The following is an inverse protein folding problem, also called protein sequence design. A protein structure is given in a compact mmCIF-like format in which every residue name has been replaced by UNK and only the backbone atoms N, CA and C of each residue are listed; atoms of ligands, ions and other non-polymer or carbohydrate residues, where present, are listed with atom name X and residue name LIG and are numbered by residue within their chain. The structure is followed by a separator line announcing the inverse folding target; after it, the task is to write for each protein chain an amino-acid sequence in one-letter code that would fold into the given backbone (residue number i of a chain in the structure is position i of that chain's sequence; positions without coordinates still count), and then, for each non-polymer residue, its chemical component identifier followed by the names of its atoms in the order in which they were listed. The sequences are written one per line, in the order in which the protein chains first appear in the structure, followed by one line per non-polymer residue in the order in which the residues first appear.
data_IF_060913570574
#
_entry.id   IF_060913570574
#
_cell.length_a   1.000
_cell.length_b   1.000
_cell.length_c   1.000
_cell.angle_alpha   90.00
_cell.angle_beta   90.00
_cell.angle_gamma   90.00
#
_symmetry.space_group_name_H-M   'P 1'
#
loop_
_entity.id
_entity.type
_entity.pdbx_description
1 polymer ?
#
# COMPACT_ATOMS: atom_id res chain seq x y z
N UNK A 1 -35.81 -40.85 -13.38
CA UNK A 1 -34.71 -40.84 -13.86
C UNK A 1 -35.37 -39.19 -14.63
N UNK A 2 -35.67 -38.78 -14.96
CA UNK A 2 -36.42 -37.02 -15.58
C UNK A 2 -36.43 -36.43 -14.60
N UNK A 3 -37.53 -36.88 -13.68
CA UNK A 3 -37.73 -35.75 -12.55
C UNK A 3 -37.07 -35.29 -11.54
N UNK A 4 -35.79 -36.85 -11.11
CA UNK A 4 -34.57 -36.36 -10.71
C UNK A 4 -33.99 -35.26 -11.17
N UNK A 5 -33.67 -35.91 -12.60
CA UNK A 5 -32.56 -35.00 -12.92
C UNK A 5 -33.17 -33.38 -13.36
N UNK A 6 -34.39 -32.70 -13.33
CA UNK A 6 -35.18 -31.71 -13.20
C UNK A 6 -35.09 -30.81 -11.67
N UNK A 7 -35.01 -32.03 -10.65
CA UNK A 7 -34.84 -31.19 -9.29
C UNK A 7 -33.33 -30.97 -9.47
N UNK A 8 -32.79 -31.86 -9.70
CA UNK A 8 -30.89 -31.11 -9.51
C UNK A 8 -30.92 -30.05 -10.24
N UNK A 9 -31.21 -30.03 -11.55
CA UNK A 9 -30.96 -28.64 -12.41
C UNK A 9 -31.98 -27.23 -11.66
N UNK A 10 -32.95 -27.40 -10.79
CA UNK A 10 -33.75 -26.41 -10.14
C UNK A 10 -33.18 -26.02 -8.91
N UNK A 11 -32.51 -27.09 -7.94
CA UNK A 11 -31.60 -27.05 -6.90
C UNK A 11 -30.22 -26.13 -7.59
N UNK A 12 -29.91 -26.79 -8.78
CA UNK A 12 -28.09 -26.00 -9.36
C UNK A 12 -28.64 -24.44 -9.05
N UNK A 13 -29.58 -24.36 -10.09
CA UNK A 13 -29.96 -22.92 -10.59
C UNK A 13 -30.54 -22.17 -9.29
N UNK A 14 -30.93 -21.87 -8.56
CA UNK A 14 -31.34 -21.90 -6.89
C UNK A 14 -29.99 -21.24 -6.31
N UNK A 15 -28.93 -22.03 -6.29
CA UNK A 15 -27.73 -22.23 -5.32
C UNK A 15 -27.21 -20.98 -6.33
N UNK A 16 -27.03 -20.73 -7.34
CA UNK A 16 -26.45 -20.11 -8.49
C UNK A 16 -27.01 -18.29 -8.53
N UNK A 17 -28.40 -18.93 -8.36
CA UNK A 17 -29.12 -17.63 -7.83
C UNK A 17 -28.69 -16.61 -6.51
N UNK A 18 -28.62 -17.48 -5.36
CA UNK A 18 -28.73 -17.18 -4.42
C UNK A 18 -26.80 -16.71 -4.38
N UNK A 19 -26.25 -17.28 -4.56
CA UNK A 19 -24.46 -17.07 -4.53
C UNK A 19 -24.18 -15.78 -5.56
N UNK A 20 -25.11 -15.35 -7.04
CA UNK A 20 -24.97 -14.59 -7.62
C UNK A 20 -25.48 -12.82 -7.03
N UNK A 21 -27.34 -13.17 -6.03
CA UNK A 21 -27.30 -12.63 -5.09
C UNK A 21 -26.50 -12.16 -4.07
N UNK A 22 -26.11 -12.88 -3.31
CA UNK A 22 -24.93 -12.95 -2.43
C UNK A 22 -24.22 -11.87 -2.81
N UNK A 23 -23.21 -12.23 -3.61
CA UNK A 23 -22.09 -11.44 -4.39
C UNK A 23 -22.78 -10.10 -4.42
N UNK A 24 -23.72 -9.66 -5.42
CA UNK A 24 -24.57 -8.49 -5.63
C UNK A 24 -24.47 -7.84 -4.30
N UNK A 25 -24.87 -8.13 -3.14
CA UNK A 25 -25.30 -7.65 -2.10
C UNK A 25 -23.68 -7.54 -1.32
N UNK A 26 -22.75 -8.14 -1.11
CA UNK A 26 -21.76 -8.44 -0.39
C UNK A 26 -20.56 -8.34 -1.74
N UNK A 27 -20.48 -7.43 -2.47
CA UNK A 27 -19.35 -7.32 -3.11
C UNK A 27 -18.26 -7.19 -2.86
N UNK A 28 -16.94 -7.89 -3.34
CA UNK A 28 -15.41 -7.88 -3.29
C UNK A 28 -14.87 -7.17 -4.30
N UNK A 29 -14.51 -5.84 -4.32
CA UNK A 29 -13.16 -5.46 -5.19
C UNK A 29 -11.80 -5.86 -5.15
N UNK A 30 -10.95 -5.64 -6.17
CA UNK A 30 -9.84 -6.00 -5.80
C UNK A 30 -9.04 -5.33 -7.30
N UNK A 31 -7.89 -4.96 -6.91
CA UNK A 31 -6.77 -4.57 -7.85
C UNK A 31 -5.39 -4.45 -7.51
N UNK A 32 -4.93 -4.23 -8.49
CA UNK A 32 -3.45 -4.20 -8.78
C UNK A 32 -3.06 -3.03 -8.75
N UNK A 33 -1.93 -2.08 -8.40
CA UNK A 33 -1.68 -0.50 -8.36
C UNK A 33 -0.02 -0.59 -8.37
N UNK A 34 0.63 -0.01 -9.39
CA UNK A 34 2.02 0.24 -9.22
C UNK A 34 1.87 1.83 -8.67
N UNK A 35 2.90 2.12 -7.87
CA UNK A 35 3.29 3.30 -7.35
C UNK A 35 4.72 4.19 -7.80
N UNK A 36 4.97 4.87 -8.72
CA UNK A 36 5.95 5.45 -8.69
C UNK A 36 6.68 6.45 -8.43
N UNK A 37 8.20 6.37 -7.82
CA UNK A 37 8.64 7.84 -7.65
C UNK A 37 9.62 8.18 -7.99
N UNK A 38 9.65 9.27 -8.48
CA UNK A 38 11.02 9.73 -9.02
C UNK A 38 11.46 11.37 -7.91
N UNK A 39 12.66 11.05 -7.87
CA UNK A 39 13.87 11.98 -7.61
C UNK A 39 14.82 12.53 -7.96
N UNK A 40 14.92 13.93 -7.89
CA UNK A 40 16.07 14.49 -8.49
C UNK A 40 17.66 14.67 -7.55
N UNK A 41 18.13 14.12 -8.02
CA UNK A 41 19.51 14.69 -7.47
C UNK A 41 20.60 15.12 -8.16
N UNK A 42 21.55 15.81 -7.27
CA UNK A 42 22.89 16.31 -8.15
C UNK A 42 23.42 15.32 -9.20
N UNK A 43 23.55 13.94 -8.53
CA UNK A 43 24.13 12.93 -9.97
C UNK A 43 22.66 12.67 -10.87
N UNK A 44 21.58 13.52 -11.21
CA UNK A 44 20.42 13.23 -11.92
C UNK A 44 19.25 12.50 -11.55
N UNK A 45 18.33 11.91 -12.25
CA UNK A 45 17.23 11.34 -11.88
C UNK A 45 17.37 9.98 -11.15
N UNK A 46 16.61 9.57 -10.13
CA UNK A 46 16.67 8.03 -9.67
C UNK A 46 15.35 7.92 -9.42
N UNK A 47 14.74 6.49 -9.74
CA UNK A 47 13.07 6.40 -9.27
C UNK A 47 13.19 4.58 -8.70
N UNK A 48 12.32 4.75 -8.02
CA UNK A 48 11.75 3.60 -7.51
C UNK A 48 10.23 3.08 -8.12
N UNK A 49 9.67 1.44 -7.97
CA UNK A 49 8.62 1.77 -7.98
C UNK A 49 8.13 0.19 -7.01
N UNK A 50 7.23 -0.32 -6.58
CA UNK A 50 6.29 -1.16 -6.03
C UNK A 50 4.66 -1.43 -6.69
N UNK A 51 4.48 -2.71 -6.83
CA UNK A 51 3.53 -3.20 -6.86
C UNK A 51 2.45 -3.80 -5.94
N UNK A 52 1.37 -3.28 -5.51
CA UNK A 52 0.32 -3.48 -4.36
C UNK A 52 -0.64 -3.95 -4.84
N UNK A 53 -1.16 -5.08 -3.91
CA UNK A 53 -2.73 -5.10 -4.15
C UNK A 53 -3.79 -4.90 -3.19
N UNK A 54 -4.57 -4.17 -3.50
CA UNK A 54 -5.84 -3.75 -2.49
C UNK A 54 -6.98 -4.70 -2.87
N UNK A 55 -7.51 -4.83 -1.83
CA UNK A 55 -8.80 -5.86 -2.15
C UNK A 55 -10.26 -4.77 -0.48
N UNK A 56 -11.39 -4.83 -1.35
CA UNK A 56 -12.67 -4.17 -0.42
C UNK A 56 -13.23 -5.22 -0.77
N UNK A 57 -13.82 -5.83 0.53
CA UNK A 57 -14.65 -6.01 0.70
C UNK A 57 -16.11 -5.70 1.27
N UNK A 58 -17.36 -5.33 1.17
CA UNK A 58 -18.20 -5.36 2.01
C UNK A 58 -18.76 -6.67 2.75
N UNK A 59 -18.55 -6.02 4.18
CA UNK A 59 -19.05 -6.82 5.76
C UNK A 59 -20.51 -7.36 4.86
N UNK A 60 -20.76 -9.11 5.69
CA UNK A 60 -22.27 -9.45 5.93
C UNK A 60 -22.24 -9.82 8.02
N UNK A 61 -23.75 -9.65 7.70
CA UNK A 61 -24.33 -9.64 8.87
C UNK A 61 -24.11 -8.91 10.06
N UNK A 62 -23.20 -9.33 11.52
CA UNK A 62 -22.87 -7.96 12.20
C UNK A 62 -21.55 -6.87 12.05
N UNK A 63 -20.89 -7.45 11.04
CA UNK A 63 -19.74 -6.65 10.11
C UNK A 63 -20.88 -6.11 8.99
N UNK A 64 -21.27 -4.23 9.20
CA UNK A 64 -22.15 -3.66 7.90
C UNK A 64 -20.89 -2.82 6.97
N UNK A 65 -19.63 -2.95 7.39
CA UNK A 65 -18.61 -1.95 6.78
C UNK A 65 -18.05 -2.41 5.90
N UNK A 66 -17.06 -1.59 4.99
CA UNK A 66 -16.15 -1.87 4.44
C UNK A 66 -14.74 -2.89 4.80
N UNK A 67 -14.10 -3.65 4.57
CA UNK A 67 -13.42 -4.18 5.21
C UNK A 67 -12.00 -3.93 3.99
N UNK A 68 -10.79 -3.65 4.25
CA UNK A 68 -9.76 -3.47 3.91
C UNK A 68 -8.53 -4.00 3.99
N UNK A 69 -7.95 -4.65 2.60
CA UNK A 69 -6.75 -5.08 2.93
C UNK A 69 -5.69 -4.91 1.97
N UNK A 70 -4.29 -4.78 2.66
CA UNK A 70 -3.44 -4.43 1.04
C UNK A 70 -2.44 -5.65 1.07
N UNK A 71 -1.51 -5.73 0.49
CA UNK A 71 -0.53 -7.01 0.40
C UNK A 71 0.28 -6.14 -0.91
N UNK A 72 1.65 -5.61 -0.47
CA UNK A 72 2.63 -5.08 -1.30
C UNK A 72 4.04 -4.45 -0.09
N UNK A 73 4.72 -4.37 -0.73
CA UNK A 73 5.88 -3.28 0.17
C UNK A 73 6.09 -1.71 -0.22
N UNK A 74 6.87 -1.36 0.27
CA UNK A 74 7.38 0.15 0.27
C UNK A 74 7.89 0.18 -0.87
N UNK A 75 7.75 1.72 -1.89
CA UNK A 75 8.44 1.75 -2.84
C UNK A 75 10.24 2.32 -2.27
N UNK A 76 11.15 1.21 -2.83
CA UNK A 76 12.32 1.64 -2.44
C UNK A 76 13.13 2.84 -3.45
N UNK A 77 14.19 3.57 -3.29
CA UNK A 77 14.64 4.45 -4.36
C UNK A 77 16.69 4.32 -3.56
N UNK A 78 17.12 3.64 -4.46
CA UNK A 78 18.60 3.60 -4.07
C UNK A 78 19.56 4.42 -5.26
N UNK A 79 19.81 5.22 -4.34
CA UNK A 79 21.48 6.00 -4.74
C UNK A 79 22.20 5.21 -5.17
N UNK A 80 23.25 5.65 -6.09
CA UNK A 80 24.80 5.42 -6.78
C UNK A 80 25.19 4.38 -5.29
N UNK A 81 25.26 5.15 -4.05
CA UNK A 81 26.46 4.91 -2.86
C UNK A 81 25.43 4.16 -2.08
N UNK A 82 24.30 3.29 -2.66
CA UNK A 82 23.60 2.59 -1.59
C UNK A 82 22.96 3.38 -0.58
N UNK A 83 22.71 4.41 -0.55
CA UNK A 83 21.75 5.24 0.41
C UNK A 83 20.54 4.81 0.02
N UNK A 84 19.35 4.60 1.12
CA UNK A 84 18.06 4.22 0.67
C UNK A 84 16.84 5.33 1.31
N UNK A 85 15.57 5.84 0.24
CA UNK A 85 14.75 6.51 0.87
C UNK A 85 13.16 5.09 0.30
N UNK A 86 12.58 4.88 1.47
CA UNK A 86 11.59 4.43 1.31
C UNK A 86 10.28 5.12 1.49
N UNK A 87 9.26 4.77 0.42
CA UNK A 87 8.06 5.05 0.58
C UNK A 87 7.00 4.50 1.34
N UNK A 88 6.68 4.45 2.28
CA UNK A 88 5.96 3.92 3.58
C UNK A 88 4.53 3.69 2.89
N UNK A 89 3.92 2.18 3.06
CA UNK A 89 2.40 2.07 2.20
C UNK A 89 1.76 2.61 3.62
N UNK A 90 1.85 2.94 4.81
CA UNK A 90 0.92 3.19 5.73
C UNK A 90 1.39 4.83 5.75
N UNK A 91 0.69 5.80 6.52
CA UNK A 91 1.35 7.25 6.94
C UNK A 91 0.52 7.40 8.76
N UNK A 92 1.31 7.67 9.69
CA UNK A 92 0.87 7.78 10.60
C UNK A 92 -0.52 8.36 11.01
N UNK A 93 -1.07 9.55 9.96
CA UNK A 93 -2.27 10.23 10.17
C UNK A 93 -3.50 9.22 9.52
N UNK A 94 -2.83 8.28 8.44
CA UNK A 94 -3.97 7.17 7.77
C UNK A 94 -2.84 5.95 7.47
N UNK A 95 -3.13 5.27 8.20
CA UNK A 95 -2.87 3.77 8.06
C UNK A 95 -3.42 2.97 6.78
N UNK A 96 -4.48 3.62 6.38
CA UNK A 96 -5.35 3.39 5.27
C UNK A 96 -4.39 3.79 3.63
N UNK A 97 -3.64 4.40 3.97
CA UNK A 97 -3.31 5.20 2.38
C UNK A 97 -3.15 4.35 1.13
N UNK A 98 -2.75 3.35 1.38
CA UNK A 98 -1.77 2.22 0.36
C UNK A 98 -3.29 1.60 -0.02
N UNK A 99 -4.07 1.46 0.48
CA UNK A 99 -5.59 1.33 0.47
C UNK A 99 -6.74 2.45 -0.24
N UNK A 100 -6.24 3.20 -0.23
CA UNK A 100 -7.21 4.60 -0.86
C UNK A 100 -6.45 5.69 -1.73
N UNK A 101 -4.82 5.64 -1.91
CA UNK A 101 -4.52 7.10 -2.48
C UNK A 101 -4.71 6.54 -3.96
N UNK A 102 -5.31 5.17 -4.78
CA UNK A 102 -5.72 5.48 -6.17
C UNK A 102 -6.78 6.21 -6.26
N UNK A 103 -7.67 5.90 -5.60
CA UNK A 103 -9.33 6.68 -5.31
C UNK A 103 -9.28 8.01 -5.23
N UNK A 104 -8.38 8.42 -4.42
CA UNK A 104 -8.32 9.66 -4.06
C UNK A 104 -7.34 10.85 -5.03
N UNK A 105 -6.74 9.85 -5.87
CA UNK A 105 -5.91 10.50 -7.13
C UNK A 105 -7.04 10.40 -8.24
N UNK A 106 -7.44 9.76 -8.46
CA UNK A 106 -8.62 9.43 -9.30
C UNK A 106 -9.59 11.19 -9.35
N UNK A 107 -10.24 11.14 -8.49
CA UNK A 107 -11.09 12.15 -7.62
C UNK A 107 -10.59 13.15 -7.68
N UNK A 108 -8.99 13.70 -7.26
CA UNK A 108 -8.19 14.91 -6.81
C UNK A 108 -9.24 15.24 -5.71
N UNK A 109 -9.80 14.18 -4.60
CA UNK A 109 -10.50 14.90 -3.06
C UNK A 109 -9.72 14.16 -2.01
N UNK A 110 -9.73 14.54 -0.98
CA UNK A 110 -8.57 14.11 -0.02
C UNK A 110 -9.31 12.30 0.27
N UNK A 111 -8.89 11.49 1.66
CA UNK A 111 -9.52 10.30 1.38
C UNK A 111 -10.83 10.32 1.45
N UNK A 112 -11.63 9.49 0.43
CA UNK A 112 -13.16 9.40 0.30
C UNK A 112 -13.44 8.24 -0.14
N UNK A 113 -14.60 7.50 0.20
CA UNK A 113 -14.90 6.45 0.12
C UNK A 113 -16.59 6.12 -0.94
N UNK A 114 -16.09 6.01 -1.85
CA UNK A 114 -17.17 5.06 -2.71
C UNK A 114 -16.89 4.18 -3.52
N UNK A 115 -18.02 3.40 -3.32
CA UNK A 115 -18.37 2.25 -3.96
C UNK A 115 -18.26 2.38 -5.75
N UNK A 116 -18.14 3.10 -6.33
CA UNK A 116 -18.54 3.37 -7.53
C UNK A 116 -16.50 3.84 -8.28
N UNK A 117 -16.07 4.01 -7.35
CA UNK A 117 -14.62 4.35 -7.73
C UNK A 117 -13.90 2.86 -7.26
N UNK A 118 -14.02 1.75 -6.72
CA UNK A 118 -14.44 0.72 -6.04
C UNK A 118 -13.92 -0.25 -7.61
N UNK A 119 -15.66 0.30 -7.50
CA UNK A 119 -15.72 -0.84 -9.00
C UNK A 119 -14.92 -0.23 -10.14
N UNK A 120 -14.83 1.13 -10.50
CA UNK A 120 -13.88 1.61 -11.65
C UNK A 120 -12.77 0.52 -11.67
N UNK A 121 -11.75 0.66 -10.29
CA UNK A 121 -10.57 0.46 -10.10
C UNK A 121 -10.09 -0.67 -10.25
N UNK A 122 -11.01 -1.77 -9.75
CA UNK A 122 -11.29 -3.66 -10.13
C UNK A 122 -11.67 -3.53 -11.72
N UNK A 123 -12.85 -2.93 -12.71
CA UNK A 123 -12.58 -2.98 -13.47
C UNK A 123 -11.51 -2.36 -14.56
N UNK A 124 -11.01 -1.67 -13.79
CA UNK A 124 -9.41 -0.91 -14.92
C UNK A 124 -8.28 -2.29 -14.57
N UNK A 125 -8.32 -2.90 -13.14
CA UNK A 125 -7.73 -4.21 -13.09
C UNK A 125 -7.08 -4.71 -13.69
N UNK A 126 -5.86 -5.40 -14.45
CA UNK A 126 -5.87 -5.44 -15.50
C UNK A 126 -6.06 -5.06 -17.15
N UNK A 127 -6.20 -3.74 -16.90
CA UNK A 127 -5.75 -2.72 -18.27
C UNK A 127 -5.05 -1.81 -17.82
N UNK A 128 -4.67 -1.22 -18.67
CA UNK A 128 -3.32 -0.31 -18.39
C UNK A 128 -4.27 1.47 -18.82
N UNK A 129 -4.13 1.40 -17.22
CA UNK A 129 -5.43 2.98 -17.28
C UNK A 129 -4.32 4.13 -17.54
N UNK A 130 -3.16 3.74 -18.05
CA UNK A 130 -1.88 4.68 -17.67
C UNK A 130 -1.46 5.41 -16.73
N UNK A 131 -0.24 5.71 -16.07
CA UNK A 131 0.11 6.36 -15.23
C UNK A 131 -0.89 7.65 -14.41
N UNK A 132 -1.39 8.02 -13.74
CA UNK A 132 -2.44 9.18 -13.04
C UNK A 132 -1.10 9.77 -11.86
N UNK A 133 -0.76 11.11 -11.29
CA UNK A 133 -0.45 11.90 -10.69
C UNK A 133 -1.04 12.18 -9.58
N UNK A 134 -0.31 11.82 -8.72
CA UNK A 134 -0.52 11.83 -7.23
C UNK A 134 -0.29 13.16 -6.68
N UNK A 135 -1.20 14.13 -6.19
CA UNK A 135 -1.32 15.12 -5.68
C UNK A 135 -0.48 15.33 -4.45
N UNK A 136 0.28 15.90 -4.24
CA UNK A 136 1.95 15.96 -3.30
C UNK A 136 0.86 15.94 -1.94
N UNK A 137 -0.26 16.33 -1.20
CA UNK A 137 -0.83 16.03 -0.29
C UNK A 137 -1.11 14.73 0.27
N UNK A 138 -1.49 13.77 -0.98
CA UNK A 138 -1.88 12.44 -0.82
C UNK A 138 -0.52 11.53 -0.97
N UNK A 139 0.99 12.06 -1.09
CA UNK A 139 2.55 11.45 -1.37
C UNK A 139 2.24 10.75 -0.13
N UNK A 140 2.95 9.62 0.31
CA UNK A 140 3.50 8.69 1.02
C UNK A 140 4.25 9.44 1.79
N UNK A 141 4.45 8.78 3.08
CA UNK A 141 5.47 9.35 4.57
C UNK A 141 7.20 8.86 3.49
N UNK A 142 8.03 9.58 3.30
CA UNK A 142 9.51 9.25 3.18
C UNK A 142 9.97 8.73 4.44
N UNK A 143 11.02 7.81 4.60
CA UNK A 143 11.56 7.15 5.74
C UNK A 143 12.91 6.79 4.67
N UNK A 144 14.33 6.90 5.78
CA UNK A 144 15.76 6.79 5.42
C UNK A 144 15.86 5.80 7.16
N UNK A 145 17.13 5.31 7.03
CA UNK A 145 17.89 5.53 8.41
C UNK A 145 19.29 5.83 8.25
N UNK A 146 19.93 6.45 9.41
CA UNK A 146 21.45 6.81 9.37
C UNK A 146 22.23 5.49 9.50
N UNK A 147 21.30 4.77 9.85
CA UNK A 147 22.32 3.22 9.91
C UNK A 147 20.93 2.27 9.86
N UNK A 148 21.25 1.81 8.50
CA UNK A 148 20.39 0.15 7.89
C UNK A 148 20.35 -0.60 8.91
N UNK A 149 21.28 -0.59 9.49
CA UNK A 149 21.17 -2.13 10.81
C UNK A 149 20.57 -1.74 11.96
N UNK A 150 20.14 -0.42 12.78
CA UNK A 150 19.64 -0.03 13.40
C UNK A 150 18.35 0.20 13.24
N UNK A 151 17.40 -0.71 12.99
CA UNK A 151 15.59 0.21 13.00
C UNK A 151 15.42 1.81 13.84
N UNK A 152 16.26 1.90 14.88
CA UNK A 152 15.96 2.96 16.19
C UNK A 152 16.25 4.17 15.35
N UNK A 153 17.63 4.25 14.14
CA UNK A 153 17.90 5.49 13.37
C UNK A 153 16.91 5.34 12.48
N UNK A 154 15.52 5.35 12.43
CA UNK A 154 14.72 5.94 11.13
C UNK A 154 14.10 7.48 11.13
N UNK A 155 14.64 7.83 10.43
CA UNK A 155 13.98 9.14 10.29
C UNK A 155 12.84 9.63 9.24
N UNK A 156 12.35 10.20 9.03
CA UNK A 156 11.62 10.88 8.25
C UNK A 156 11.89 11.60 7.09
N UNK A 157 11.81 11.73 5.79
CA UNK A 157 12.44 12.77 5.13
C UNK A 157 10.91 13.66 4.70
N UNK A 158 11.21 14.75 4.08
CA UNK A 158 10.86 15.59 3.54
C UNK A 158 10.51 15.79 1.98
N UNK A 159 9.30 15.83 1.29
CA UNK A 159 9.53 15.29 -0.36
C UNK A 159 10.52 16.80 -0.72
N UNK A 160 10.44 17.90 -0.48
CA UNK A 160 10.61 18.73 -1.10
C UNK A 160 12.55 18.96 -0.45
N UNK A 161 13.10 18.24 0.12
CA UNK A 161 14.65 18.30 0.85
C UNK A 161 14.49 16.80 0.97
N UNK A 162 15.61 16.07 0.28
CA UNK A 162 16.07 14.59 0.58
C UNK A 162 17.05 15.07 0.62
N UNK A 163 17.83 16.12 0.80
CA UNK A 163 19.21 16.48 1.69
C UNK A 163 19.93 15.30 2.24
N UNK A 164 19.44 15.18 3.54
CA UNK A 164 19.99 13.72 4.22
C UNK A 164 20.15 12.51 3.81
N UNK A 165 19.22 12.15 2.65
CA UNK A 165 19.50 11.07 1.90
C UNK A 165 20.64 11.18 0.50
N UNK A 166 20.27 11.89 0.02
CA UNK A 166 20.95 12.20 -1.22
C UNK A 166 22.05 12.82 -1.64
N UNK A 167 22.24 13.63 -0.58
CA UNK A 167 22.38 14.54 -0.36
C UNK A 167 22.24 15.95 -0.95
N UNK A 168 22.89 17.76 -1.21
CA UNK A 168 22.21 18.82 -0.80
C UNK A 168 21.51 19.07 -2.94
N UNK A 169 20.29 19.54 -2.91
CA UNK A 169 19.10 19.78 -3.78
C UNK A 169 18.95 18.54 -3.93
N UNK A 170 18.56 17.54 -3.63
CA UNK A 170 17.65 16.06 -3.57
C UNK A 170 16.44 16.66 -3.24
N UNK A 171 15.41 16.13 -4.27
CA UNK A 171 14.19 16.18 -3.91
C UNK A 171 12.94 15.32 -4.50
N UNK A 172 11.62 14.84 -4.27
CA UNK A 172 10.68 13.98 -4.57
C UNK A 172 10.28 14.86 -6.15
N UNK A 173 10.55 14.72 -7.36
CA UNK A 173 9.96 15.40 -8.16
C UNK A 173 8.58 15.00 -8.60
N UNK A 174 8.20 13.62 -8.79
CA UNK A 174 6.73 12.95 -8.81
C UNK A 174 6.81 11.88 -8.53
N UNK A 175 4.93 11.75 -8.02
CA UNK A 175 4.74 9.93 -7.43
C UNK A 175 3.30 10.40 -8.32
N UNK A 176 3.56 8.85 -9.04
CA UNK A 176 1.88 8.49 -10.02
C UNK A 176 1.82 7.39 -9.34
N UNK A 177 0.81 6.98 -9.95
CA UNK A 177 -0.04 5.63 -9.95
C UNK A 177 -0.73 5.04 -10.43
N UNK A 178 -0.63 3.73 -11.19
CA UNK A 178 -1.34 3.38 -12.12
C UNK A 178 -1.83 2.06 -11.73
N UNK A 179 -3.22 1.60 -12.23
CA UNK A 179 -3.38 0.30 -12.25
C UNK A 179 -3.27 -0.43 -13.39
N UNK A 180 -2.65 -2.14 -12.36
CA UNK A 180 -1.91 -2.86 -13.48
C UNK A 180 -2.01 -3.98 -13.37
N UNK A 181 -1.77 -4.81 -14.24
CA UNK A 181 -2.08 -6.33 -14.36
C UNK A 181 -0.84 -7.33 -13.54
N UNK A 182 0.22 -6.37 -13.26
CA UNK A 182 1.35 -7.07 -13.08
C UNK A 182 1.41 -7.76 -11.41
N UNK A 183 1.70 -8.47 -10.91
CA UNK A 183 1.90 -8.74 -9.79
C UNK A 183 2.98 -8.15 -8.57
N UNK A 184 1.96 -8.19 -7.42
CA UNK A 184 2.83 -7.78 -6.54
C UNK A 184 4.12 -8.56 -6.35
N UNK A 185 5.39 -7.82 -5.80
CA UNK A 185 6.87 -8.36 -5.59
C UNK A 185 7.38 -8.16 -4.43
N UNK A 186 7.29 -9.58 -3.73
CA UNK A 186 7.82 -9.40 -2.38
C UNK A 186 8.65 -9.55 -2.06
N UNK A 187 9.43 -9.63 -0.54
CA UNK A 187 10.74 -10.05 -0.33
C UNK A 187 11.79 -8.89 -0.68
N UNK A 188 11.10 -7.66 -1.24
CA UNK A 188 12.72 -6.75 -1.68
C UNK A 188 13.14 -6.07 -0.04
N UNK A 189 11.97 -5.67 0.64
CA UNK A 189 12.03 -5.20 1.72
C UNK A 189 13.12 -5.97 2.20
N UNK A 190 12.17 -7.08 2.71
CA UNK A 190 13.33 -7.82 3.75
C UNK A 190 14.87 -8.19 3.22
N UNK A 191 15.04 -7.86 2.03
CA UNK A 191 16.27 -8.43 1.67
C UNK A 191 17.05 -7.38 2.36
N UNK A 192 16.48 -5.79 2.24
CA UNK A 192 17.41 -4.80 2.52
C UNK A 192 17.31 -4.62 4.26
N UNK A 193 16.04 -5.05 4.70
CA UNK A 193 15.94 -4.40 6.10
C UNK A 193 15.34 -5.84 7.05
N UNK A 194 16.43 -6.60 7.26
CA UNK A 194 16.05 -8.48 7.62
C UNK A 194 15.78 -8.24 8.83
N UNK A 195 16.46 -7.56 9.51
CA UNK A 195 15.87 -7.14 10.61
C UNK A 195 14.09 -7.11 11.30
N UNK A 196 13.55 -6.36 10.14
CA UNK A 196 11.66 -6.44 10.26
C UNK A 196 11.16 -7.46 10.98
N UNK A 197 11.26 -8.37 10.48
CA UNK A 197 10.68 -9.47 11.29
C UNK A 197 10.88 -9.82 12.21
N UNK A 198 12.19 -9.87 12.63
CA UNK A 198 12.56 -10.10 14.33
C UNK A 198 11.85 -9.10 15.25
N UNK A 199 12.02 -7.54 14.55
CA UNK A 199 11.36 -6.95 15.69
C UNK A 199 9.40 -7.22 15.16
N UNK A 200 9.09 -7.64 14.48
CA UNK A 200 7.53 -7.73 14.56
C UNK A 200 7.12 -8.49 15.56
N UNK A 201 5.87 -7.90 16.12
CA UNK A 201 4.77 -7.16 16.20
C UNK A 201 5.05 -5.42 16.40
N UNK A 202 6.86 -5.20 17.34
CA UNK A 202 6.49 -3.90 17.84
C UNK A 202 6.94 -3.52 16.70
N UNK A 203 7.17 -1.70 17.72
CA UNK A 203 7.41 -0.76 16.79
C UNK A 203 8.80 -0.81 16.45
N UNK A 204 9.45 -0.07 15.70
CA UNK A 204 10.76 0.34 15.35
C UNK A 204 11.71 0.34 16.26
N UNK A 205 11.00 0.92 17.54
CA UNK A 205 11.42 1.59 18.38
C UNK A 205 11.97 0.23 19.84
N UNK A 206 11.52 -0.95 19.29
CA UNK A 206 11.40 -2.16 20.22
C UNK A 206 10.42 -2.36 21.16
N UNK A 207 9.25 -0.96 21.03
CA UNK A 207 8.07 -0.94 22.12
C UNK A 207 6.83 -1.44 21.15
N UNK A 208 5.82 -1.96 22.03
CA UNK A 208 5.03 -3.10 21.58
C UNK A 208 3.71 -1.70 21.29
N UNK A 209 3.50 -0.46 21.33
CA UNK A 209 2.73 0.64 21.47
C UNK A 209 3.56 1.86 20.99
N UNK A 210 2.75 2.89 20.36
CA UNK A 210 3.16 4.07 19.72
C UNK A 210 2.79 5.13 21.23
N UNK A 211 3.37 5.80 21.97
CA UNK A 211 3.74 6.94 22.76
C UNK A 211 3.78 7.88 22.78
N UNK A 212 3.14 8.97 22.71
CA UNK A 212 3.44 10.69 22.92
C UNK A 212 5.40 10.85 23.62
N UNK A 213 5.10 9.93 24.85
CA UNK A 213 6.58 10.16 25.59
C UNK A 213 7.95 9.20 25.09
N UNK A 214 7.41 8.39 24.08
CA UNK A 214 8.96 7.99 23.43
C UNK A 214 10.03 8.98 23.67
N UNK A 215 11.41 8.33 23.19
CA UNK A 215 12.88 9.21 23.07
C UNK A 215 12.61 9.48 21.77
N UNK A 216 12.17 8.06 20.81
CA UNK A 216 12.39 8.22 19.19
C UNK A 216 11.17 8.40 18.73
N UNK A 217 10.39 9.51 19.06
CA UNK A 217 9.46 9.52 18.43
C UNK A 217 9.08 9.00 17.04
N UNK A 218 10.01 8.87 16.16
CA UNK A 218 9.67 8.72 14.35
C UNK A 218 9.64 6.88 14.16
N UNK A 219 10.64 6.38 15.15
CA UNK A 219 10.91 4.58 15.50
C UNK A 219 9.84 4.35 16.36
N UNK A 220 8.76 5.02 17.40
CA UNK A 220 7.96 4.49 17.72
C UNK A 220 6.54 4.58 16.94
N UNK A 221 6.78 5.41 16.10
CA UNK A 221 5.45 5.61 15.11
C UNK A 221 5.31 4.39 14.11
N UNK A 222 6.39 3.92 13.48
CA UNK A 222 6.36 3.00 12.76
C UNK A 222 6.38 1.79 13.36
N UNK A 223 5.83 0.96 12.58
CA UNK A 223 6.86 -0.90 12.56
C UNK A 223 6.62 -1.38 11.49
N UNK A 224 7.13 -2.63 11.23
CA UNK A 224 7.55 -3.38 10.32
C UNK A 224 6.48 -3.48 9.38
N UNK A 225 5.14 -3.35 9.65
CA UNK A 225 4.33 -2.80 8.63
C UNK A 225 3.90 -1.92 7.73
N UNK A 226 5.00 -0.56 8.16
CA UNK A 226 4.65 0.31 7.54
C UNK A 226 5.79 0.29 6.38
N UNK A 227 6.61 -0.44 6.07
CA UNK A 227 7.44 -0.99 5.33
C UNK A 227 6.79 -2.12 4.25
N UNK A 228 6.32 -3.42 4.85
CA UNK A 228 5.60 -4.71 3.99
C UNK A 228 4.55 -5.11 4.71
N UNK A 229 3.71 -5.53 4.46
CA UNK A 229 2.67 -6.52 4.64
C UNK A 229 3.33 -7.56 4.82
N UNK A 230 4.18 -8.17 4.47
CA UNK A 230 4.42 -9.42 4.13
C UNK A 230 5.47 -10.48 5.51
N UNK A 231 6.13 -9.37 6.46
CA UNK A 231 6.69 -9.70 7.23
C UNK A 231 6.15 -10.60 8.32
N UNK A 232 4.66 -11.04 7.83
CA UNK A 232 4.18 -12.28 9.32
C UNK A 232 4.09 -13.91 8.38
N UNK A 233 4.67 -13.21 6.93
CA UNK A 233 4.25 -14.60 5.84
C UNK A 233 5.76 -15.90 6.11
#
# INVERSE_FOLDING_TARGET
MKKVGLALILLAVVTLAAGFAFNERYPTYTWNQKIRIVAETKSGEISGEAVSRVTWKKGFNLNTGWNRSVSGEAVILTSSDGSHLFALITRTDNPDYLSTVATASLQNVDLWLDESLFEELSLKNGRASGPIAVPERLWPWFAFFDDIHDSRTVRQATPSDLTPVFGSGAYVKSVTIEITSETPELGKIQTILPWLTDIWPNRLDGQRYETIRAVDRTANSLSANSFSTEVRR
#
